data_IF_839024087425
#
_entry.id   IF_839024087425
#
_cell.length_a   1.000
_cell.length_b   1.000
_cell.length_c   1.000
_cell.angle_alpha   90.00
_cell.angle_beta   90.00
_cell.angle_gamma   90.00
#
_symmetry.space_group_name_H-M   'P 1'
#
loop_
_entity.id
_entity.type
_entity.pdbx_description
1 polymer ?
#
# COMPACT_ATOMS: atom_id res chain seq x y z
N UNK A 1 -17.27 13.25 18.27
CA UNK A 1 -17.32 13.21 16.15
C UNK A 1 -16.59 14.44 15.48
N UNK A 2 -15.11 13.86 15.75
CA UNK A 2 -14.06 14.08 15.28
C UNK A 2 -13.82 14.41 13.79
N UNK A 3 -14.16 15.25 12.86
CA UNK A 3 -13.94 15.11 11.29
C UNK A 3 -14.42 13.84 10.41
N UNK A 4 -15.59 14.55 9.63
CA UNK A 4 -15.11 13.24 8.80
C UNK A 4 -14.32 13.41 7.40
N UNK A 5 -13.10 12.99 8.03
CA UNK A 5 -12.21 13.07 7.16
C UNK A 5 -11.29 11.50 7.31
N UNK A 6 -11.11 10.81 5.88
CA UNK A 6 -10.58 9.72 5.84
C UNK A 6 -9.07 10.17 6.69
N UNK A 7 -8.81 9.12 7.41
CA UNK A 7 -7.22 9.29 7.89
C UNK A 7 -5.94 9.40 7.16
N UNK A 8 -4.79 9.86 7.26
CA UNK A 8 -4.01 9.63 6.03
C UNK A 8 -2.42 9.75 7.32
N UNK A 9 -1.93 9.15 7.28
CA UNK A 9 -0.51 8.26 8.10
C UNK A 9 0.45 8.05 7.25
N UNK A 10 1.80 8.95 7.61
CA UNK A 10 2.61 8.50 6.74
C UNK A 10 4.10 9.19 7.53
N UNK A 11 5.33 8.86 7.25
CA UNK A 11 6.48 9.59 8.65
C UNK A 11 6.51 11.08 7.31
N UNK A 12 6.61 10.94 5.91
CA UNK A 12 7.01 12.39 5.22
C UNK A 12 5.95 12.94 5.27
N UNK A 13 4.81 12.72 4.44
CA UNK A 13 3.47 13.50 3.94
C UNK A 13 2.39 12.54 4.61
N UNK A 14 1.75 12.81 5.25
CA UNK A 14 0.10 12.27 5.57
C UNK A 14 -0.37 12.58 4.52
N UNK A 15 -1.08 13.17 3.51
CA UNK A 15 -1.19 13.77 2.13
C UNK A 15 -0.54 14.54 1.55
N UNK A 16 -0.99 14.81 0.40
CA UNK A 16 -0.11 15.62 -1.12
C UNK A 16 -1.32 15.95 -1.55
N UNK A 17 -1.55 17.55 -2.06
CA UNK A 17 -2.39 18.10 -2.86
C UNK A 17 -1.94 17.29 -4.28
N UNK A 18 -2.68 17.84 -5.60
CA UNK A 18 -2.10 17.64 -6.84
C UNK A 18 -1.24 18.50 -7.35
N UNK A 19 -0.51 17.66 -8.08
CA UNK A 19 0.84 17.91 -8.98
C UNK A 19 1.85 18.19 -8.03
N UNK A 20 2.16 17.43 -6.86
CA UNK A 20 2.89 17.09 -5.69
C UNK A 20 4.20 16.38 -6.10
N UNK A 21 5.49 16.78 -6.03
CA UNK A 21 6.51 16.06 -6.20
C UNK A 21 7.19 15.82 -4.81
N UNK A 22 7.60 14.45 -4.70
CA UNK A 22 8.45 14.02 -3.55
C UNK A 22 9.43 13.66 -4.02
N UNK A 23 10.89 13.68 -3.66
CA UNK A 23 11.76 13.83 -4.94
C UNK A 23 13.26 13.12 -3.81
N UNK A 24 13.89 12.01 -3.83
CA UNK A 24 15.48 11.85 -3.29
C UNK A 24 15.35 11.75 -1.50
N UNK A 25 14.14 11.36 -1.57
CA UNK A 25 14.02 11.42 0.13
C UNK A 25 13.58 9.69 0.68
N UNK A 26 13.97 9.75 2.14
CA UNK A 26 14.25 8.43 2.85
C UNK A 26 13.48 8.56 4.38
N UNK A 27 12.75 7.21 4.46
CA UNK A 27 12.33 7.36 6.09
C UNK A 27 12.27 5.83 6.36
N UNK A 28 13.12 5.95 7.62
CA UNK A 28 13.01 4.96 8.63
C UNK A 28 11.97 4.49 9.59
N UNK A 29 11.30 3.71 10.14
CA UNK A 29 10.50 3.71 11.69
C UNK A 29 9.23 2.78 11.60
N UNK A 30 8.59 3.25 12.58
CA UNK A 30 7.46 2.58 12.84
C UNK A 30 6.18 3.49 13.12
N UNK A 31 5.05 3.09 12.02
CA UNK A 31 3.72 3.82 11.69
C UNK A 31 2.70 2.28 12.43
N UNK A 32 2.10 2.97 13.32
CA UNK A 32 1.18 2.52 13.93
C UNK A 32 -0.27 3.00 13.66
N UNK A 33 -1.55 2.94 12.65
CA UNK A 33 -2.57 3.22 12.24
C UNK A 33 -3.77 2.85 12.85
N UNK A 34 -4.23 3.01 14.12
CA UNK A 34 -5.73 2.55 14.57
C UNK A 34 -6.74 3.33 14.28
N UNK A 35 -7.06 3.63 13.35
CA UNK A 35 -8.26 4.71 12.66
C UNK A 35 -9.53 3.99 13.33
N UNK A 36 -10.16 4.83 14.12
CA UNK A 36 -11.55 4.18 14.70
C UNK A 36 -12.70 4.97 14.00
N UNK A 37 -13.98 4.14 13.52
CA UNK A 37 -15.01 4.91 13.40
C UNK A 37 -15.51 4.43 11.68
N UNK A 38 -16.29 5.33 11.56
CA UNK A 38 -17.01 4.59 10.70
C UNK A 38 -16.60 5.17 9.10
N UNK A 39 -14.91 5.29 9.14
CA UNK A 39 -14.27 6.20 8.23
C UNK A 39 -14.53 5.30 6.94
N UNK A 40 -15.04 5.88 5.80
CA UNK A 40 -14.87 5.11 4.91
C UNK A 40 -13.33 4.44 4.25
N UNK A 41 -12.07 5.28 4.52
CA UNK A 41 -10.86 5.15 3.77
C UNK A 41 -10.01 5.50 4.96
N UNK A 42 -8.79 4.94 4.75
CA UNK A 42 -7.70 4.72 5.45
C UNK A 42 -6.09 5.03 4.55
N UNK A 43 -5.17 5.34 4.91
CA UNK A 43 -4.18 5.59 3.68
C UNK A 43 -3.12 5.84 4.51
N UNK A 44 -2.08 4.74 4.63
CA UNK A 44 -1.19 4.31 5.67
C UNK A 44 0.42 3.85 4.55
N UNK A 45 1.34 5.07 4.46
CA UNK A 45 2.53 4.88 3.72
C UNK A 45 3.65 4.99 4.31
N UNK A 46 4.41 4.29 3.78
CA UNK A 46 6.23 4.91 4.29
C UNK A 46 6.34 6.24 4.33
N UNK A 47 6.29 6.71 3.18
CA UNK A 47 6.40 8.10 3.19
C UNK A 47 5.32 8.99 2.61
N UNK A 48 4.18 8.23 2.07
CA UNK A 48 2.92 9.52 1.63
C UNK A 48 1.68 8.63 2.36
N UNK A 49 0.94 8.77 2.94
CA UNK A 49 -0.67 8.49 2.89
C UNK A 49 -1.39 8.08 2.01
N UNK A 50 -1.60 9.73 1.36
CA UNK A 50 -2.28 9.78 0.05
C UNK A 50 -1.66 10.83 -0.73
N UNK A 51 -1.40 10.11 -1.90
CA UNK A 51 -0.51 10.46 -3.52
C UNK A 51 -1.65 10.91 -4.12
N UNK A 52 -1.89 13.05 -4.09
CA UNK A 52 -2.65 13.59 -4.89
C UNK A 52 -2.50 13.03 -6.50
N UNK A 53 -3.61 13.67 -7.43
CA UNK A 53 -3.90 13.54 -8.96
C UNK A 53 -2.38 14.31 -9.20
N UNK A 54 -2.05 13.95 -10.23
CA UNK A 54 -0.38 14.11 -10.75
C UNK A 54 0.33 14.73 -10.12
N UNK A 55 0.57 13.67 -9.39
CA UNK A 55 1.44 13.70 -8.39
C UNK A 55 2.64 12.38 -8.31
N UNK A 56 3.73 12.63 -7.78
CA UNK A 56 4.96 12.17 -8.25
C UNK A 56 5.84 11.73 -7.00
N UNK A 57 6.10 10.71 -6.77
CA UNK A 57 6.93 10.02 -5.54
C UNK A 57 7.59 9.29 -6.82
N UNK A 58 9.07 9.99 -6.43
CA UNK A 58 10.09 9.26 -6.53
C UNK A 58 11.60 9.32 -6.50
N UNK A 59 12.15 8.36 -6.58
CA UNK A 59 14.07 7.88 -6.19
C UNK A 59 14.02 7.87 -4.77
N UNK A 60 13.36 7.52 -4.08
CA UNK A 60 12.73 7.72 -2.84
C UNK A 60 12.69 5.81 -1.95
N UNK A 61 13.25 5.88 -1.21
CA UNK A 61 13.22 4.65 0.03
C UNK A 61 12.90 4.72 1.21
N UNK A 62 12.19 3.74 1.64
CA UNK A 62 11.37 3.29 3.07
C UNK A 62 11.82 2.04 3.53
N UNK A 63 12.25 2.01 4.94
CA UNK A 63 12.41 0.91 5.59
C UNK A 63 11.98 0.75 6.80
N UNK A 64 10.38 0.22 6.61
CA UNK A 64 9.33 0.62 7.85
C UNK A 64 8.72 -0.47 8.32
N UNK A 65 8.74 -0.57 9.42
CA UNK A 65 7.01 -1.06 10.04
C UNK A 65 6.04 -0.52 10.41
N UNK A 66 5.01 -1.43 9.51
CA UNK A 66 3.32 -0.57 9.30
C UNK A 66 2.47 -1.76 9.80
N UNK A 67 2.00 -1.17 11.23
CA UNK A 67 0.36 -1.66 11.34
C UNK A 67 -0.37 -0.98 11.18
N UNK A 68 -1.21 -1.17 10.29
CA UNK A 68 -2.76 -0.17 9.59
C UNK A 68 -3.74 -1.08 9.95
N UNK A 69 -4.86 -0.11 10.72
CA UNK A 69 -5.95 -0.66 11.15
C UNK A 69 -6.77 0.55 10.45
N UNK A 70 -8.19 -0.23 10.23
CA UNK A 70 -9.34 0.89 9.31
C UNK A 70 -10.65 0.24 8.85
N UNK A 71 -11.18 0.43 8.24
CA UNK A 71 -12.59 -0.31 7.23
C UNK A 71 -11.81 -0.32 6.20
N UNK A 72 -11.89 0.68 5.11
CA UNK A 72 -11.55 0.46 4.03
C UNK A 72 -9.27 0.90 3.50
N UNK A 73 -8.46 -0.18 4.15
CA UNK A 73 -7.35 0.86 4.66
C UNK A 73 -6.21 0.23 3.11
N UNK A 74 -5.80 1.32 2.58
CA UNK A 74 -4.19 1.25 2.15
C UNK A 74 -3.09 1.18 2.57
N UNK A 75 -2.38 0.10 2.73
CA UNK A 75 -1.29 -0.08 2.91
C UNK A 75 -0.40 0.08 1.97
N UNK A 76 0.87 0.97 2.28
CA UNK A 76 2.02 0.74 1.06
C UNK A 76 3.38 1.16 1.82
N UNK A 77 4.39 0.70 1.49
CA UNK A 77 5.81 0.53 1.76
C UNK A 77 6.29 2.22 1.38
N UNK A 78 5.75 2.98 0.33
CA UNK A 78 6.12 4.09 -0.37
C UNK A 78 4.97 5.15 0.01
N UNK A 79 4.02 4.52 -0.31
CA UNK A 79 2.20 5.17 -0.65
C UNK A 79 1.41 4.29 -0.57
N UNK A 80 0.37 4.86 0.88
CA UNK A 80 -0.74 3.69 1.05
C UNK A 80 -1.70 3.75 -0.10
N UNK A 81 -1.79 4.80 -0.89
CA UNK A 81 -3.16 5.33 -2.21
C UNK A 81 -2.67 6.15 -3.01
N UNK A 82 -2.31 5.83 -4.50
CA UNK A 82 -2.11 7.02 -5.15
C UNK A 82 -3.43 7.06 -6.25
N UNK A 83 -3.81 8.43 -6.30
CA UNK A 83 -4.35 9.13 -7.18
C UNK A 83 -4.55 8.87 -8.64
N UNK A 84 -5.52 9.09 -9.44
CA UNK A 84 -5.02 9.18 -10.70
C UNK A 84 -4.56 10.63 -11.36
N UNK A 85 -3.51 9.78 -12.79
CA UNK A 85 -2.50 10.27 -13.39
C UNK A 85 -1.90 10.26 -12.38
N UNK A 86 -1.18 10.09 -10.89
CA UNK A 86 0.06 10.06 -10.37
C UNK A 86 0.68 8.93 -10.34
N UNK A 87 2.23 9.04 -10.11
CA UNK A 87 3.20 7.92 -10.18
C UNK A 87 3.92 7.34 -9.11
N UNK A 88 4.73 6.40 -8.72
CA UNK A 88 5.19 6.38 -7.96
C UNK A 88 6.41 5.25 -8.85
N UNK A 89 8.02 5.99 -9.17
CA UNK A 89 8.93 5.74 -9.73
C UNK A 89 10.07 5.73 -9.09
N UNK A 90 11.12 4.37 -9.34
CA UNK A 90 12.21 4.65 -9.01
C UNK A 90 12.77 4.45 -7.57
N UNK A 91 11.52 3.64 -6.73
CA UNK A 91 11.65 4.22 -5.42
C UNK A 91 11.62 2.35 -4.92
N UNK A 92 12.25 2.07 -2.87
CA UNK A 92 12.45 0.70 -2.73
C UNK A 92 11.93 0.88 -1.51
N UNK A 93 11.12 -0.02 -1.23
CA UNK A 93 10.78 -0.62 0.27
C UNK A 93 11.24 -1.91 0.67
N UNK A 94 11.11 -1.22 2.08
CA UNK A 94 11.81 -2.57 2.81
C UNK A 94 11.07 -2.50 4.30
N UNK A 95 11.17 -3.53 4.83
CA UNK A 95 10.96 -4.50 6.38
C UNK A 95 9.48 -4.70 6.49
N UNK A 96 8.33 -4.97 7.35
CA UNK A 96 7.13 -5.40 7.06
C UNK A 96 5.78 -4.65 7.17
N UNK A 97 5.08 -5.35 6.43
CA UNK A 97 3.55 -4.36 7.03
C UNK A 97 2.16 -5.70 6.81
N UNK A 98 1.60 -5.21 7.93
CA UNK A 98 0.53 -5.62 8.21
C UNK A 98 -0.99 -4.85 8.06
N UNK A 99 -1.63 -5.02 7.00
CA UNK A 99 -2.84 -4.39 7.20
C UNK A 99 -4.20 -5.59 7.65
N UNK A 100 -4.57 -5.05 8.43
CA UNK A 100 -5.71 -5.12 9.24
C UNK A 100 -6.69 -4.90 9.72
N UNK A 101 -7.26 -4.37 8.32
CA UNK A 101 -8.29 -3.85 7.96
C UNK A 101 -10.05 -4.57 7.65
N UNK A 102 -11.09 -4.36 8.05
CA UNK A 102 -12.04 -4.77 7.80
C UNK A 102 -12.52 -4.73 6.22
N UNK A 103 -12.11 -3.91 5.24
CA UNK A 103 -12.60 -3.47 4.51
C UNK A 103 -13.17 -4.56 3.58
N UNK A 104 -13.82 -3.81 2.32
CA UNK A 104 -14.90 -4.69 1.46
C UNK A 104 -14.77 -4.08 0.09
N UNK A 105 -14.29 -3.40 -0.03
CA UNK A 105 -14.44 -2.64 -1.53
C UNK A 105 -12.76 -1.81 -1.80
N UNK A 106 -12.04 -1.20 -1.43
CA UNK A 106 -10.82 -0.64 -1.55
C UNK A 106 -9.96 -0.41 -0.96
N UNK A 107 -9.02 -1.33 -0.50
CA UNK A 107 -8.48 -1.71 0.15
C UNK A 107 -6.56 -2.72 0.02
N UNK A 108 -5.96 -2.84 0.47
CA UNK A 108 -4.91 -3.44 0.37
C UNK A 108 -3.49 -3.01 0.83
N UNK A 109 -2.79 -4.35 1.09
CA UNK A 109 -1.60 -3.98 1.44
C UNK A 109 0.19 -4.49 0.15
N UNK A 110 0.30 -3.57 -0.01
CA UNK A 110 1.50 -3.39 -0.96
C UNK A 110 3.37 -2.85 -0.37
N UNK A 111 4.06 -3.83 -1.07
CA UNK A 111 5.07 -3.77 -0.94
C UNK A 111 5.49 -2.38 -1.57
N UNK A 112 5.76 -1.79 -2.51
CA UNK A 112 5.26 -0.38 -3.15
C UNK A 112 3.88 0.59 -2.46
N UNK A 113 2.65 0.46 -3.13
CA UNK A 113 1.69 1.20 -3.27
C UNK A 113 0.77 0.17 -2.32
N UNK A 114 0.00 0.63 -1.23
CA UNK A 114 -1.08 -0.57 -1.14
C UNK A 114 -2.32 -0.12 -1.79
N UNK A 115 -3.20 0.64 -2.05
CA UNK A 115 -4.07 0.57 -3.23
C UNK A 115 -3.94 1.77 -4.61
N UNK A 116 -3.69 1.39 -5.56
CA UNK A 116 -3.20 1.48 -6.99
C UNK A 116 -4.18 2.21 -7.55
N UNK A 117 -4.35 3.35 -8.23
CA UNK A 117 -4.65 4.04 -9.60
C UNK A 117 -3.57 4.71 -10.24
N UNK A 118 -2.25 4.25 -10.16
CA UNK A 118 -1.57 5.36 -10.75
C UNK A 118 -0.58 4.22 -11.58
N UNK A 119 0.42 5.45 -12.07
CA UNK A 119 1.94 4.07 -12.38
C UNK A 119 2.61 3.86 -11.14
N UNK A 120 3.55 2.64 -11.78
CA UNK A 120 4.34 1.91 -10.31
C UNK A 120 5.52 1.48 -11.81
N UNK A 121 6.72 2.58 -11.55
CA UNK A 121 7.99 2.66 -12.29
C UNK A 121 9.09 2.02 -11.71
N UNK A 122 9.96 0.66 -12.37
CA UNK A 122 10.86 0.63 -11.39
C UNK A 122 11.56 0.52 -9.84
N UNK A 123 10.30 0.05 -9.32
CA UNK A 123 10.43 0.03 -8.08
C UNK A 123 10.72 -1.28 -7.47
N UNK A 124 11.67 -1.56 -6.16
CA UNK A 124 11.66 -2.84 -5.99
C UNK A 124 11.36 -2.74 -4.33
N UNK A 125 10.54 -3.84 -3.88
CA UNK A 125 10.34 -4.42 -2.76
C UNK A 125 10.66 -5.38 -2.09
N UNK A 126 11.25 -5.58 -0.62
CA UNK A 126 11.60 -6.22 0.14
C UNK A 126 10.87 -6.67 1.59
N UNK A 127 9.67 -6.38 1.16
CA UNK A 127 9.08 -6.20 2.56
C UNK A 127 8.07 -7.32 3.00
N UNK A 128 8.11 -8.05 3.81
CA UNK A 128 7.06 -9.28 4.46
C UNK A 128 5.65 -8.55 4.35
N UNK A 129 4.55 -9.34 3.80
CA UNK A 129 3.13 -8.89 3.37
C UNK A 129 2.27 -9.59 4.76
N UNK A 130 1.50 -8.56 5.03
CA UNK A 130 0.32 -9.44 5.61
C UNK A 130 -1.04 -8.42 5.37
N UNK A 131 -2.07 -9.29 5.34
CA UNK A 131 -3.13 -8.83 4.58
C UNK A 131 -4.62 -9.48 5.86
N UNK A 132 -5.44 -9.39 6.43
CA UNK A 132 -6.30 -9.66 7.27
C UNK A 132 -7.60 -9.92 6.70
N UNK A 133 -7.13 -10.49 5.23
CA UNK A 133 -8.67 -11.10 4.08
C UNK A 133 -8.72 -11.91 4.23
N UNK A 134 -9.70 -12.43 4.31
CA UNK A 134 -10.50 -13.93 4.00
C UNK A 134 -10.00 -14.58 1.87
N UNK A 135 -9.89 -15.59 1.80
CA UNK A 135 -10.07 -16.27 0.45
C UNK A 135 -11.09 -16.93 0.43
N UNK A 136 -12.14 -16.22 -0.97
CA UNK A 136 -12.87 -17.71 -1.49
C UNK A 136 -12.13 -18.77 -1.96
N UNK A 137 -11.31 -18.28 -3.01
CA UNK A 137 -10.56 -19.95 -3.11
C UNK A 137 -9.54 -20.30 -1.97
N UNK A 138 -9.28 -20.00 -1.11
CA UNK A 138 -8.51 -20.60 0.41
C UNK A 138 -7.08 -20.75 -0.46
N UNK A 139 -6.64 -20.03 -1.24
CA UNK A 139 -5.08 -20.13 -1.55
C UNK A 139 -4.61 -18.49 -1.77
N UNK A 140 -5.39 -17.79 -1.51
CA UNK A 140 -4.91 -16.28 -1.09
C UNK A 140 -4.27 -15.57 -2.59
N UNK A 141 -5.35 -16.12 -3.94
CA UNK A 141 -5.35 -15.45 -5.19
C UNK A 141 -6.33 -15.13 -5.62
N UNK A 142 -7.01 -14.59 -4.38
CA UNK A 142 -8.20 -13.07 -4.68
C UNK A 142 -8.15 -12.26 -3.55
N UNK A 143 -6.79 -12.57 -2.66
CA UNK A 143 -6.63 -11.17 -1.60
C UNK A 143 -5.95 -10.40 -2.06
N UNK A 144 -6.47 -9.12 -2.05
CA UNK A 144 -5.37 -8.08 -2.26
C UNK A 144 -4.19 -7.62 -1.57
N UNK A 145 -3.32 -8.16 -1.70
CA UNK A 145 -1.50 -8.84 -1.29
C UNK A 145 -0.67 -8.49 -2.62
N UNK A 146 0.40 -7.61 -2.30
CA UNK A 146 1.07 -7.90 -3.57
C UNK A 146 2.68 -7.02 -3.03
N UNK A 147 3.84 -7.82 -3.73
CA UNK A 147 5.27 -7.22 -3.24
C UNK A 147 5.22 -5.64 -3.95
N UNK A 148 4.45 -5.37 -5.14
CA UNK A 148 4.35 -4.15 -5.66
C UNK A 148 2.94 -3.43 -5.44
N UNK A 149 1.66 -3.64 -5.87
CA UNK A 149 0.52 -3.32 -5.39
C UNK A 149 -0.13 -3.88 -4.32
N UNK A 150 -0.78 -3.86 -3.47
CA UNK A 150 -1.53 -4.91 -2.74
C UNK A 150 -3.01 -5.15 -3.70
N UNK A 151 -3.94 -3.63 -3.85
CA UNK A 151 -5.07 -4.06 -4.70
C UNK A 151 -4.55 -2.86 -5.86
N UNK A 152 -4.84 -3.11 -7.30
CA UNK A 152 -5.08 -2.43 -8.69
C UNK A 152 -6.13 -2.08 -8.69
N UNK A 153 -6.48 -0.44 -8.97
CA UNK A 153 -7.52 -0.15 -9.77
C UNK A 153 -7.49 -0.05 -11.37
N UNK A 154 -8.20 0.90 -12.03
CA UNK A 154 -8.88 0.68 -13.43
C UNK A 154 -7.78 1.51 -14.28
N UNK A 155 -6.60 2.60 -13.82
CA UNK A 155 -5.74 2.56 -14.24
C UNK A 155 -4.33 1.83 -13.32
N UNK A 156 -4.14 1.21 -12.71
CA UNK A 156 -2.75 0.84 -12.17
C UNK A 156 -1.79 0.51 -13.39
N UNK A 157 -0.58 0.72 -13.21
CA UNK A 157 -0.05 0.16 -14.65
C UNK A 157 1.67 -0.30 -13.55
N UNK A 158 1.70 -1.45 -13.33
CA UNK A 158 3.26 -1.86 -12.90
C UNK A 158 3.73 -1.88 -14.14
N UNK A 159 5.46 -1.82 -14.26
CA UNK A 159 6.19 -1.86 -14.81
C UNK A 159 7.71 -1.82 -14.28
N UNK A 160 8.64 -2.89 -14.88
CA UNK A 160 10.00 -3.06 -14.67
C UNK A 160 9.50 -2.83 -13.49
N UNK A 161 9.09 -3.43 -12.09
CA UNK A 161 9.01 -3.33 -11.00
C UNK A 161 9.93 -5.45 -10.34
N UNK A 162 10.07 -4.87 -9.34
CA UNK A 162 10.65 -6.26 -8.91
C UNK A 162 9.91 -6.64 -7.59
N UNK A 163 10.02 -7.98 -6.90
CA UNK A 163 10.00 -7.83 -5.63
C UNK A 163 10.49 -9.31 -4.91
N UNK A 164 11.07 -9.16 -3.88
CA UNK A 164 11.63 -10.06 -3.07
C UNK A 164 10.57 -11.64 -2.90
N UNK A 165 10.50 -12.77 -3.75
CA UNK A 165 9.25 -13.22 -3.53
C UNK A 165 9.75 -14.18 -2.34
N UNK A 166 10.84 -14.31 -1.94
CA UNK A 166 11.05 -15.10 -0.63
C UNK A 166 10.48 -14.89 1.17
N UNK A 167 10.08 -13.16 0.47
CA UNK A 167 9.38 -12.31 1.67
C UNK A 167 7.89 -12.63 1.39
N UNK A 168 7.78 -13.08 2.95
CA UNK A 168 6.55 -14.10 3.06
C UNK A 168 5.32 -12.62 2.21
N UNK A 169 4.19 -13.71 2.11
CA UNK A 169 3.39 -12.71 1.72
C UNK A 169 1.84 -13.39 2.46
N UNK A 170 1.59 -12.88 3.56
CA UNK A 170 0.26 -13.90 4.66
C UNK A 170 -0.62 -13.27 4.38
N UNK A 171 -1.90 -14.28 4.07
CA UNK A 171 -2.96 -13.78 4.39
C UNK A 171 -4.39 -14.44 5.75
N UNK A 172 -5.31 -14.10 5.82
CA UNK A 172 -5.99 -14.42 7.29
C UNK A 172 -5.16 -15.43 8.02
N UNK A 173 -5.31 -15.77 9.39
CA UNK A 173 -4.83 -16.85 10.23
C UNK A 173 -3.33 -16.68 9.87
N UNK A 174 -2.83 -15.48 9.36
CA UNK A 174 -1.16 -16.16 8.72
C UNK A 174 -0.77 -17.05 7.86
N UNK A 175 -1.93 -17.38 6.77
CA UNK A 175 -1.60 -18.66 6.07
C UNK A 175 -0.49 -17.98 4.74
N UNK A 176 -0.22 -18.61 4.63
CA UNK A 176 0.84 -18.37 3.31
C UNK A 176 -0.45 -18.06 2.06
N UNK A 177 0.16 -17.20 1.01
CA UNK A 177 -0.35 -17.38 -0.27
C UNK A 177 0.57 -18.15 -1.21
N UNK A 178 -0.51 -19.34 -1.85
CA UNK A 178 0.46 -19.76 -2.36
C UNK A 178 1.06 -19.85 -3.86
N UNK A 179 0.89 -18.68 -4.32
CA UNK A 179 2.11 -18.67 -5.06
C UNK A 179 2.16 -16.66 -4.82
N UNK A 180 3.46 -15.97 -4.31
CA UNK A 180 3.81 -14.77 -4.17
C UNK A 180 3.60 -13.67 -5.49
N UNK A 181 2.82 -12.44 -5.40
CA UNK A 181 2.60 -12.20 -6.94
C UNK A 181 3.32 -11.12 -6.29
N UNK A 182 3.38 -9.88 -7.27
CA UNK A 182 3.73 -8.62 -7.34
C UNK A 182 2.63 -7.76 -7.38
N UNK A 183 1.25 -7.95 -7.66
CA UNK A 183 0.50 -7.36 -8.03
C UNK A 183 -0.91 -8.03 -7.05
N UNK A 184 -1.33 -7.65 -6.42
CA UNK A 184 -2.41 -8.29 -5.88
C UNK A 184 -3.94 -8.48 -6.34
N UNK A 185 -4.86 -8.90 -5.91
CA UNK A 185 -6.32 -9.04 -6.27
C UNK A 185 -7.02 -7.51 -6.44
N UNK A 186 -7.86 -7.08 -7.61
CA UNK A 186 -8.53 -6.11 -7.68
C UNK A 186 -9.51 -5.95 -6.84
N UNK A 187 -10.48 -5.46 -5.82
CA UNK A 187 -11.39 -5.58 -5.67
C UNK A 187 -12.55 -4.79 -6.11
N UNK A 188 -12.27 -4.09 -7.35
CA UNK A 188 -13.24 -3.56 -8.14
C UNK A 188 -13.59 -4.17 -9.38
#
# INVERSE_FOLDING_TARGET
>A
KTTDEDPAVAILAAGTGDSSVIDGCWVSGTIISDAAGDNNYTYVGGVVGNNGGKSLVCNTWADVQIVAKGSDTGAGGIVGWTSNDSAVINCAAFGTIGNYCEGSMMYGAGGIVGYSCGAIYACYSDVTLHMDAMSDAGDGSDVPIGGIAGAPAYCTAAYRCWFNADAAQTYYNDEAVAEPVAVGYSTL
#
